data_IF_040242312834
#
_entry.id   IF_040242312834
#
_cell.length_a   1.000
_cell.length_b   1.000
_cell.length_c   1.000
_cell.angle_alpha   90.00
_cell.angle_beta   90.00
_cell.angle_gamma   90.00
#
_symmetry.space_group_name_H-M   'P 1'
#
loop_
_entity.id
_entity.type
_entity.pdbx_description
1 polymer ?
#
# COMPACT_ATOMS: atom_id res chain seq x y z
N UNK A 1 -1.01 0.95 1.58
CA UNK A 1 -0.76 2.00 0.30
C UNK A 1 -0.44 3.40 1.14
N UNK A 2 0.87 3.44 1.24
CA UNK A 2 0.92 4.96 1.75
C UNK A 2 2.60 5.75 1.62
N UNK A 3 2.65 7.01 0.80
CA UNK A 3 3.97 7.01 0.66
C UNK A 3 5.48 7.76 1.51
N UNK A 4 4.46 7.37 2.53
CA UNK A 4 5.87 8.15 3.91
C UNK A 4 6.40 6.80 4.48
N UNK A 5 7.22 6.45 3.86
CA UNK A 5 7.96 5.10 4.33
C UNK A 5 8.73 5.47 6.14
N UNK A 6 9.27 7.08 6.10
CA UNK A 6 9.62 6.75 7.43
C UNK A 6 8.01 7.04 8.53
N UNK A 7 7.22 7.42 8.23
CA UNK A 7 6.03 7.00 8.88
C UNK A 7 5.67 5.46 9.31
N UNK A 8 5.62 4.54 7.85
CA UNK A 8 5.25 3.23 8.53
C UNK A 8 6.12 2.75 9.09
N UNK A 9 6.98 2.87 9.92
CA UNK A 9 7.92 2.30 10.88
C UNK A 9 6.84 2.39 11.90
N UNK A 10 6.99 4.12 12.26
CA UNK A 10 6.75 4.48 13.33
C UNK A 10 4.97 4.03 13.85
N UNK A 11 4.08 3.71 12.49
CA UNK A 11 3.08 3.11 13.06
C UNK A 11 2.70 1.96 12.36
N UNK A 12 3.80 0.97 12.13
CA UNK A 12 4.12 -0.40 12.98
C UNK A 12 4.16 -0.80 14.00
N UNK A 13 5.59 0.25 14.55
CA UNK A 13 5.72 -0.73 15.79
C UNK A 13 4.75 0.43 16.98
N UNK A 14 3.67 1.34 16.26
CA UNK A 14 2.92 1.50 17.26
C UNK A 14 1.61 0.32 17.34
N UNK A 15 1.11 -0.35 16.17
CA UNK A 15 0.31 -1.51 15.78
C UNK A 15 0.54 -2.69 16.95
N UNK A 16 2.16 -2.89 16.71
CA UNK A 16 2.71 -3.71 17.58
C UNK A 16 2.75 -3.45 19.08
N UNK A 17 3.25 -2.54 19.59
CA UNK A 17 2.98 -2.63 20.83
C UNK A 17 1.42 -2.47 21.66
N UNK A 18 0.35 -2.47 20.72
CA UNK A 18 -1.04 -2.79 21.55
C UNK A 18 -1.60 -4.06 20.58
N UNK A 19 -0.11 -5.26 20.73
CA UNK A 19 -0.28 -6.73 19.97
C UNK A 19 -0.99 -7.01 18.33
N UNK A 20 -1.39 -5.61 17.48
CA UNK A 20 -1.42 -6.30 16.20
C UNK A 20 -0.30 -6.40 15.30
N UNK A 21 -0.69 -7.75 15.12
CA UNK A 21 0.78 -7.62 13.79
C UNK A 21 0.76 -7.06 12.55
N UNK A 22 1.87 -6.28 12.36
CA UNK A 22 1.60 -5.23 11.36
C UNK A 22 3.11 -5.70 10.94
N UNK A 23 2.96 -4.97 9.40
CA UNK A 23 5.05 -4.72 8.84
C UNK A 23 5.02 -4.49 7.69
N UNK A 24 5.81 -3.77 7.46
CA UNK A 24 5.89 -2.74 6.22
C UNK A 24 6.44 -3.39 4.69
N UNK A 25 6.45 -3.49 3.37
CA UNK A 25 7.55 -3.49 2.24
C UNK A 25 7.68 -2.34 1.98
N UNK A 26 8.83 -2.14 1.73
CA UNK A 26 9.08 -0.24 1.09
C UNK A 26 10.79 -0.73 0.51
N UNK A 27 10.81 -0.09 -0.23
CA UNK A 27 12.57 0.27 -1.39
C UNK A 27 13.74 0.11 -0.06
N UNK A 28 13.61 0.17 1.41
CA UNK A 28 14.75 0.75 2.25
C UNK A 28 15.06 -1.12 3.07
N UNK A 29 14.24 -1.56 3.07
CA UNK A 29 14.54 -3.32 3.24
C UNK A 29 15.68 -3.40 2.66
N UNK A 30 16.24 -4.42 3.14
CA UNK A 30 17.62 -5.37 2.88
C UNK A 30 17.10 -6.36 2.09
N UNK A 31 17.56 -6.64 0.85
CA UNK A 31 16.63 -8.55 0.16
C UNK A 31 16.42 -9.71 1.87
N UNK A 32 17.16 -9.63 2.79
CA UNK A 32 16.85 -11.27 2.97
C UNK A 32 15.79 -10.61 4.06
N UNK A 33 15.87 -9.17 4.49
CA UNK A 33 14.45 -9.02 5.25
C UNK A 33 13.11 -9.03 4.65
N UNK A 34 13.32 -8.12 3.43
CA UNK A 34 12.39 -8.03 2.01
C UNK A 34 11.67 -10.16 2.07
N UNK A 35 12.63 -10.69 1.80
CA UNK A 35 12.31 -12.17 1.54
C UNK A 35 12.13 -12.41 2.68
N UNK A 36 11.91 -12.48 4.06
CA UNK A 36 11.87 -13.23 5.71
C UNK A 36 9.79 -12.60 5.40
N UNK A 37 10.03 -11.18 4.88
CA UNK A 37 8.39 -10.55 5.37
C UNK A 37 7.34 -10.92 4.53
N UNK A 38 8.05 -11.46 3.28
CA UNK A 38 6.96 -11.83 2.18
C UNK A 38 6.89 -13.28 2.31
N UNK A 39 7.75 -14.32 3.15
CA UNK A 39 7.34 -15.51 3.65
C UNK A 39 6.41 -15.33 4.55
N UNK A 40 6.09 -14.07 5.77
CA UNK A 40 5.46 -13.80 6.44
C UNK A 40 4.04 -13.74 6.80
N UNK A 41 3.97 -12.64 5.45
CA UNK A 41 2.88 -12.49 4.65
C UNK A 41 1.69 -13.85 4.10
N UNK A 42 3.03 -14.28 3.49
CA UNK A 42 2.08 -15.85 2.80
C UNK A 42 2.17 -16.81 3.74
N UNK A 43 2.43 -17.09 4.81
CA UNK A 43 1.76 -17.21 6.04
C UNK A 43 0.22 -16.83 6.97
N UNK A 44 0.35 -15.77 6.59
CA UNK A 44 -0.66 -15.11 7.28
C UNK A 44 -0.37 -14.10 8.92
N UNK A 45 1.16 -14.26 8.56
CA UNK A 45 1.64 -13.95 10.09
C UNK A 45 1.18 -12.39 10.36
N UNK A 46 0.51 -11.24 9.63
CA UNK A 46 0.40 -10.27 9.68
C UNK A 46 -1.01 -10.37 9.64
N UNK A 47 -1.66 -9.20 10.30
CA UNK A 47 -3.18 -8.49 9.93
C UNK A 47 -3.06 -7.30 9.36
N UNK A 48 -1.85 -6.89 9.48
CA UNK A 48 -2.15 -5.43 8.55
C UNK A 48 -0.45 -5.11 7.83
N UNK A 49 -0.37 -5.09 6.26
CA UNK A 49 0.72 -4.89 5.80
C UNK A 49 0.96 -3.42 4.92
N UNK A 50 1.66 -2.31 5.45
CA UNK A 50 2.10 -1.17 4.77
C UNK A 50 2.96 -0.96 3.94
N UNK A 51 2.51 -0.85 2.22
CA UNK A 51 3.21 -0.89 1.55
C UNK A 51 3.37 0.18 0.39
N UNK A 52 4.57 0.57 0.52
CA UNK A 52 5.16 1.49 -0.39
C UNK A 52 4.80 1.65 -2.03
N UNK A 53 4.10 2.63 -2.66
CA UNK A 53 4.13 2.53 -3.77
C UNK A 53 4.62 1.51 -4.91
N UNK A 54 6.24 1.77 -5.18
CA UNK A 54 7.16 1.68 -6.00
C UNK A 54 7.17 -0.31 -5.42
N UNK A 55 7.00 -0.63 -4.18
CA UNK A 55 6.94 -1.94 -4.53
C UNK A 55 5.61 -2.76 -5.35
N UNK A 56 4.52 -1.82 -5.88
CA UNK A 56 3.37 -2.30 -6.60
C UNK A 56 3.37 -3.44 -7.68
N UNK A 57 4.55 -3.00 -7.95
CA UNK A 57 4.92 -3.68 -9.31
C UNK A 57 5.80 -4.51 -9.37
N UNK A 58 6.62 -5.24 -8.14
CA UNK A 58 7.91 -5.77 -7.82
C UNK A 58 6.89 -7.15 -8.49
N UNK A 59 7.60 -8.05 -9.69
CA UNK A 59 6.95 -9.25 -9.43
C UNK A 59 6.20 -10.47 -8.32
N UNK A 60 7.52 -10.20 -7.22
CA UNK A 60 7.56 -10.99 -6.29
C UNK A 60 6.14 -10.71 -5.61
N UNK A 61 5.83 -9.69 -5.06
CA UNK A 61 5.02 -9.06 -4.60
C UNK A 61 3.52 -9.37 -4.98
N UNK A 62 3.76 -8.93 -6.96
CA UNK A 62 2.31 -9.44 -7.41
C UNK A 62 2.09 -10.86 -7.12
N UNK A 63 2.72 -12.03 -7.72
CA UNK A 63 2.71 -13.24 -7.04
C UNK A 63 2.21 -13.41 -5.72
N UNK A 64 3.07 -12.63 -4.93
CA UNK A 64 2.16 -13.18 -2.90
C UNK A 64 0.83 -12.66 -2.89
N UNK A 65 0.21 -11.69 -3.59
CA UNK A 65 -1.20 -11.13 -3.88
C UNK A 65 -1.81 -12.29 -4.22
N UNK A 66 -1.32 -12.93 -5.09
CA UNK A 66 -2.36 -13.99 -5.78
C UNK A 66 -2.19 -15.12 -4.40
N UNK A 67 -1.50 -15.65 -3.55
CA UNK A 67 -1.63 -16.51 -3.07
C UNK A 67 -2.13 -16.22 -1.55
N UNK A 68 -2.46 -15.10 -1.14
CA UNK A 68 -3.28 -14.58 -0.03
C UNK A 68 -4.25 -13.85 -0.22
N UNK A 69 -5.30 -14.03 0.79
CA UNK A 69 -6.57 -13.44 0.62
C UNK A 69 -6.45 -12.04 1.23
N UNK A 70 -6.61 -11.02 0.02
CA UNK A 70 -6.79 -9.96 0.69
C UNK A 70 -8.15 -9.23 0.66
N UNK A 71 -8.83 -8.75 1.75
CA UNK A 71 -10.03 -8.62 1.77
C UNK A 71 -10.30 -6.91 1.79
N UNK A 72 -9.52 -6.25 1.61
CA UNK A 72 -9.57 -4.55 2.07
C UNK A 72 -7.59 -4.18 1.31
N UNK A 73 -7.92 -2.83 0.46
CA UNK A 73 -7.03 -2.62 0.37
C UNK A 73 -7.17 -1.06 0.65
N UNK A 74 -6.19 -0.32 1.22
CA UNK A 74 -6.37 1.09 1.84
C UNK A 74 -4.98 2.02 1.15
N UNK A 75 -5.58 2.80 0.30
CA UNK A 75 -4.97 3.69 -0.53
C UNK A 75 -4.61 5.48 0.64
N UNK A 76 -3.36 5.44 1.22
CA UNK A 76 -3.45 6.63 1.64
C UNK A 76 -2.77 7.98 1.10
N UNK A 77 -2.92 8.85 1.51
CA UNK A 77 -2.92 10.06 0.98
C UNK A 77 -3.12 9.77 -0.36
N UNK A 78 -4.19 9.63 -0.69
CA UNK A 78 -5.11 9.54 -2.22
C UNK A 78 -4.73 11.00 -2.85
N UNK A 79 -4.91 11.90 -2.45
CA UNK A 79 -4.91 13.18 -3.21
C UNK A 79 -2.88 13.23 -3.89
N UNK A 80 -2.11 12.35 -3.61
CA UNK A 80 -1.28 12.31 -4.22
C UNK A 80 -1.70 11.54 -6.01
N UNK A 81 -2.69 10.92 -6.36
CA UNK A 81 -2.97 10.44 -7.78
C UNK A 81 -3.19 11.73 -8.42
N UNK A 82 -3.77 13.47 -7.87
CA UNK A 82 -3.80 14.09 -8.79
C UNK A 82 -2.57 15.16 -9.51
N UNK A 83 -2.24 15.13 -10.62
CA UNK A 83 -1.15 16.03 -11.10
C UNK A 83 -1.14 17.52 -10.98
N UNK A 84 -2.80 17.65 -10.12
CA UNK A 84 -2.98 19.59 -10.07
C UNK A 84 -2.91 19.70 -8.63
N UNK A 85 -2.51 18.19 -7.91
CA UNK A 85 -2.02 18.41 -6.69
C UNK A 85 -0.56 18.92 -6.31
N UNK A 86 -0.28 19.43 -5.28
CA UNK A 86 1.25 19.67 -4.83
C UNK A 86 2.03 18.85 -4.49
N UNK A 87 1.37 17.38 -4.11
CA UNK A 87 1.77 16.55 -3.73
C UNK A 87 1.93 15.19 -4.76
N UNK A 88 2.04 15.71 -6.05
CA UNK A 88 1.85 14.31 -6.79
C UNK A 88 2.69 13.09 -6.88
N UNK A 89 2.78 12.13 -6.73
CA UNK A 89 3.45 11.05 -6.96
C UNK A 89 3.69 10.14 -7.83
N UNK A 90 4.41 10.50 -8.96
CA UNK A 90 3.62 9.19 -10.06
C UNK A 90 3.77 7.99 -10.02
N UNK A 91 4.20 7.30 -8.75
CA UNK A 91 4.38 5.98 -8.40
C UNK A 91 2.74 5.64 -8.07
N UNK A 92 1.67 6.82 -7.77
CA UNK A 92 0.76 6.59 -7.36
C UNK A 92 -0.59 6.15 -8.36
N UNK A 93 -0.15 6.47 -9.85
CA UNK A 93 -0.60 6.15 -11.13
C UNK A 93 -1.02 5.15 -10.94
N UNK A 94 -0.02 3.86 -10.49
CA UNK A 94 0.02 2.89 -10.83
C UNK A 94 -0.99 2.04 -9.66
N UNK A 95 -1.57 2.54 -8.87
CA UNK A 95 -2.15 2.19 -7.67
C UNK A 95 -3.57 1.42 -8.67
N UNK A 96 -4.28 1.92 -9.41
CA UNK A 96 -5.42 2.07 -10.40
C UNK A 96 -5.16 0.75 -11.12
N UNK A 97 -3.95 0.67 -12.20
CA UNK A 97 -3.66 -0.83 -12.76
C UNK A 97 -3.68 -1.56 -11.34
N UNK A 98 -2.88 -1.58 -10.56
CA UNK A 98 -2.46 -2.71 -9.42
C UNK A 98 -3.70 -3.12 -8.79
N UNK A 99 -4.58 -2.88 -8.58
CA UNK A 99 -6.28 -2.65 -7.90
C UNK A 99 -7.04 -3.33 -9.25
N UNK A 100 -6.41 -3.18 -10.24
CA UNK A 100 -7.72 -3.98 -10.95
C UNK A 100 -6.81 -5.60 -11.24
N UNK A 101 -6.01 -5.55 -10.97
CA UNK A 101 -5.36 -6.69 -10.91
C UNK A 101 -5.85 -7.48 -9.71
N UNK A 102 -6.31 -7.31 -8.53
CA UNK A 102 -6.37 -7.66 -7.25
C UNK A 102 -8.44 -8.59 -7.79
N UNK A 103 -7.72 -10.11 -7.13
CA UNK A 103 -9.50 -10.51 -7.30
C UNK A 103 -10.74 -9.86 -6.91
N UNK A 104 -11.56 -10.05 -7.57
CA UNK A 104 -12.60 -9.19 -7.63
C UNK A 104 -13.53 -8.56 -6.44
N UNK A 105 -13.55 -9.78 -5.19
CA UNK A 105 -14.07 -9.33 -3.88
C UNK A 105 -13.20 -8.51 -2.97
N UNK A 106 -11.71 -7.92 -3.84
CA UNK A 106 -11.13 -7.01 -2.78
C UNK A 106 -12.05 -5.63 -2.82
N UNK A 107 -12.26 -5.12 -1.01
CA UNK A 107 -12.62 -3.83 -1.32
C UNK A 107 -11.07 -3.10 -1.23
N UNK A 108 -11.81 -1.56 -1.99
CA UNK A 108 -10.97 -0.19 -1.88
C UNK A 108 -11.53 0.61 -1.31
N UNK A 109 -10.53 1.18 -0.44
CA UNK A 109 -10.80 2.37 0.62
C UNK A 109 -9.57 3.59 0.12
N UNK A 110 -10.26 4.59 -0.04
CA UNK A 110 -9.05 5.96 -0.52
C UNK A 110 -8.99 7.13 0.39
N UNK A 111 -8.47 6.75 1.50
CA UNK A 111 -8.24 8.57 2.21
C UNK A 111 -7.38 9.12 2.35
N UNK A 112 -7.69 10.35 2.23
CA UNK A 112 -6.82 11.85 2.18
C UNK A 112 -7.01 12.81 3.11
N UNK A 113 -6.32 13.48 4.10
CA UNK A 113 -6.58 14.62 5.18
C UNK A 113 -7.09 15.91 4.23
N UNK A 114 -6.45 16.30 2.96
CA UNK A 114 -6.73 16.87 2.21
C UNK A 114 -6.95 16.88 1.12
N UNK A 115 -8.50 16.61 1.20
CA UNK A 115 -9.30 16.49 -0.05
C UNK A 115 -10.01 18.05 -0.99
N UNK A 116 -9.32 18.81 -2.05
CA UNK A 116 -10.10 19.69 -2.23
C UNK A 116 -10.44 19.05 -3.69
N UNK A 117 -11.84 19.93 -3.66
CA UNK A 117 -12.87 19.47 -5.21
C UNK A 117 -11.88 19.24 -6.32
N UNK A 118 -11.04 19.78 -6.61
CA UNK A 118 -9.89 20.09 -8.04
C UNK A 118 -9.29 18.26 -7.84
N UNK A 119 -8.74 17.80 -6.53
CA UNK A 119 -8.26 16.86 -6.31
C UNK A 119 -8.80 15.35 -6.09
N UNK A 120 -10.19 15.64 -6.30
CA UNK A 120 -10.90 14.75 -6.18
C UNK A 120 -11.18 14.06 -7.38
N UNK A 121 -11.01 14.55 -8.52
CA UNK A 121 -11.23 14.41 -10.13
C UNK A 121 -9.94 13.48 -10.81
N UNK A 122 -10.11 11.97 -9.30
CA UNK A 122 -9.48 11.20 -10.41
C UNK A 122 -9.80 10.49 -11.62
N UNK A 123 -9.52 10.22 -12.53
CA UNK A 123 -9.48 9.86 -13.80
C UNK A 123 -11.14 8.85 -14.03
N UNK A 124 -12.10 9.94 -14.51
CA UNK A 124 -13.13 9.53 -15.56
C UNK A 124 -12.90 9.89 -16.61
N UNK A 125 -12.20 8.88 -17.85
CA UNK A 125 -12.06 8.66 -19.17
C UNK A 125 -12.38 7.41 -19.10
#
# INVERSE_FOLDING_TARGET
ISPLIALMHDQVQSLQAIGVPATFLASTLDGDEARRRMRDIAAGAYKLVYVAPERLNFAGFRSLLHRVKVPLVAVDEAHCISEWGHDFRPEYMQIGEFIRTLPGQTLVLACTATATPENMKGGAN
#
